data_IF_036258513287
#
_entry.id   IF_036258513287
#
_cell.length_a   1.000
_cell.length_b   1.000
_cell.length_c   1.000
_cell.angle_alpha   90.00
_cell.angle_beta   90.00
_cell.angle_gamma   90.00
#
_symmetry.space_group_name_H-M   'P 1'
#
loop_
_entity.id
_entity.type
_entity.pdbx_description
1 polymer ?
#
# COMPACT_ATOMS: atom_id res chain seq x y z
N UNK A 1 4.42 -12.15 13.56
CA UNK A 1 4.84 -13.25 12.95
C UNK A 1 5.88 -13.41 11.87
N UNK A 2 6.97 -14.39 11.24
CA UNK A 2 7.61 -14.89 10.44
C UNK A 2 6.80 -15.03 9.26
N UNK A 3 5.21 -15.01 8.93
CA UNK A 3 4.61 -15.29 8.01
C UNK A 3 3.87 -14.78 7.50
N UNK A 4 3.31 -13.54 8.47
CA UNK A 4 2.81 -12.22 8.03
C UNK A 4 3.95 -11.39 7.06
N UNK A 5 5.13 -11.42 7.75
CA UNK A 5 6.26 -10.71 7.25
C UNK A 5 6.20 -11.09 5.59
N UNK A 6 6.80 -12.47 5.89
CA UNK A 6 7.11 -13.15 3.76
C UNK A 6 5.99 -12.99 3.33
N UNK A 7 4.53 -12.99 3.56
CA UNK A 7 3.62 -12.79 3.44
C UNK A 7 3.18 -11.34 2.24
N UNK A 8 3.03 -10.52 3.10
CA UNK A 8 3.16 -8.69 3.33
C UNK A 8 4.51 -8.46 2.00
N UNK A 9 5.41 -9.33 2.19
CA UNK A 9 6.59 -8.25 1.20
C UNK A 9 6.28 -9.52 -0.36
N UNK A 10 5.34 -10.60 -0.23
CA UNK A 10 5.32 -11.20 -1.80
C UNK A 10 3.93 -10.26 -2.17
N UNK A 11 3.11 -10.17 -1.28
CA UNK A 11 1.66 -8.76 -2.01
C UNK A 11 2.58 -7.70 -2.28
N UNK A 12 3.21 -6.92 -1.55
CA UNK A 12 4.05 -5.69 -1.85
C UNK A 12 4.68 -5.78 -3.11
N UNK A 13 5.18 -6.84 -3.40
CA UNK A 13 5.63 -7.25 -4.86
C UNK A 13 5.21 -7.50 -5.85
N UNK A 14 3.63 -7.90 -5.56
CA UNK A 14 3.13 -8.40 -6.67
C UNK A 14 1.95 -7.29 -7.26
N UNK A 15 2.38 -6.05 -6.55
CA UNK A 15 1.48 -4.74 -6.95
C UNK A 15 2.23 -4.38 -8.07
N UNK A 16 1.54 -3.35 -8.58
CA UNK A 16 1.42 -2.67 -9.89
C UNK A 16 3.19 -1.43 -9.78
N UNK A 17 4.07 -1.69 -10.71
CA UNK A 17 5.34 -0.81 -9.98
C UNK A 17 4.73 0.51 -9.42
N UNK A 18 3.64 1.54 -10.15
CA UNK A 18 3.67 2.65 -9.57
C UNK A 18 2.61 2.06 -8.41
N UNK A 19 1.94 1.48 -8.23
CA UNK A 19 1.45 1.31 -6.90
C UNK A 19 2.24 0.83 -5.68
N UNK A 20 3.08 0.24 -6.11
CA UNK A 20 4.44 -0.59 -4.62
C UNK A 20 5.08 1.35 -4.71
N UNK A 21 5.69 1.83 -5.70
CA UNK A 21 6.40 3.29 -5.71
C UNK A 21 5.98 4.22 -4.84
N UNK A 22 4.29 4.72 -5.22
CA UNK A 22 3.04 5.52 -4.19
C UNK A 22 3.72 5.04 -2.77
N UNK A 23 3.02 3.56 -2.79
CA UNK A 23 3.52 3.26 -1.21
C UNK A 23 4.38 3.44 -0.21
N UNK A 24 5.53 3.19 -0.67
CA UNK A 24 6.76 3.08 -0.39
C UNK A 24 6.91 4.87 -0.14
N UNK A 25 7.40 5.31 -0.99
CA UNK A 25 6.99 6.96 -0.68
C UNK A 25 6.35 7.67 0.35
N UNK A 26 5.34 6.98 0.38
CA UNK A 26 3.85 7.87 1.06
C UNK A 26 4.16 7.04 2.36
N UNK A 27 4.20 6.02 2.77
CA UNK A 27 4.53 4.99 4.37
C UNK A 27 5.58 4.86 4.87
N UNK A 28 6.63 4.67 3.76
CA UNK A 28 8.01 4.87 4.47
C UNK A 28 8.71 6.35 4.28
N UNK A 29 8.62 6.94 3.19
CA UNK A 29 9.38 8.23 3.16
C UNK A 29 8.78 9.52 3.88
N UNK A 30 7.53 8.96 4.14
CA UNK A 30 6.63 10.16 4.42
C UNK A 30 6.37 11.10 3.46
N UNK A 31 6.34 11.05 2.36
CA UNK A 31 6.50 11.94 1.50
C UNK A 31 4.61 12.80 1.04
N UNK A 32 4.33 13.87 0.69
CA UNK A 32 3.33 14.55 0.35
C UNK A 32 2.74 14.14 -1.27
N UNK A 33 1.57 14.46 -1.72
CA UNK A 33 1.01 13.89 -2.39
C UNK A 33 1.22 14.17 -3.84
N UNK A 34 1.87 15.60 -3.71
CA UNK A 34 2.59 16.66 -4.64
C UNK A 34 3.67 16.12 -5.42
N UNK A 35 4.93 15.64 -4.14
CA UNK A 35 5.90 15.12 -3.98
C UNK A 35 6.03 13.89 -4.94
N UNK A 36 4.98 12.95 -4.27
CA UNK A 36 4.68 11.71 -4.89
C UNK A 36 4.67 12.17 -6.22
N UNK A 37 3.57 12.96 -7.24
CA UNK A 37 3.18 13.09 -8.09
C UNK A 37 4.50 13.70 -9.10
N UNK A 38 5.17 14.73 -8.55
CA UNK A 38 6.04 14.87 -9.15
C UNK A 38 6.98 13.91 -9.92
N UNK A 39 7.49 12.88 -8.70
CA UNK A 39 8.66 11.41 -8.94
C UNK A 39 8.02 10.75 -9.90
N UNK A 40 6.66 10.64 -10.10
CA UNK A 40 5.83 9.58 -10.45
C UNK A 40 5.46 10.14 -12.27
N UNK A 41 5.67 11.51 -12.56
CA UNK A 41 5.55 11.95 -13.28
C UNK A 41 3.65 11.61 -14.00
N UNK A 42 2.92 11.60 -12.82
CA UNK A 42 1.45 12.39 -12.62
C UNK A 42 0.99 12.91 -12.11
N UNK A 43 -0.54 13.30 -11.65
CA UNK A 43 -1.22 13.96 -11.05
C UNK A 43 -1.74 13.40 -9.60
N UNK A 44 -1.76 14.38 -8.92
CA UNK A 44 -1.84 13.85 -7.50
C UNK A 44 -3.34 12.99 -7.39
N UNK A 45 -4.14 13.27 -8.10
CA UNK A 45 -5.52 12.45 -8.06
C UNK A 45 -4.95 11.07 -8.83
N UNK A 46 -4.21 10.95 -9.79
CA UNK A 46 -3.43 9.45 -10.09
C UNK A 46 -2.77 8.81 -8.78
N UNK A 47 -2.10 9.74 -7.87
CA UNK A 47 -1.40 8.96 -6.52
C UNK A 47 -2.44 8.70 -5.63
N UNK A 48 -3.62 9.52 -5.26
CA UNK A 48 -4.75 9.04 -4.64
C UNK A 48 -5.06 8.03 -5.52
N UNK A 49 -5.26 7.50 -6.39
CA UNK A 49 -5.41 6.46 -6.86
C UNK A 49 -5.02 4.82 -6.85
N UNK A 50 -3.85 5.47 -7.14
CA UNK A 50 -2.34 4.47 -7.00
C UNK A 50 -2.55 3.82 -5.23
N UNK A 51 -2.16 4.69 -4.71
CA UNK A 51 -2.53 4.25 -2.87
C UNK A 51 -3.90 3.65 -2.65
N UNK A 52 -4.81 3.99 -2.96
CA UNK A 52 -6.56 3.74 -2.77
C UNK A 52 -6.07 2.34 -3.29
N UNK A 53 -5.72 1.74 -4.26
CA UNK A 53 -6.04 0.55 -5.29
C UNK A 53 -4.49 -0.21 -4.49
N UNK A 54 -3.33 0.13 -3.94
CA UNK A 54 -2.54 -0.73 -3.44
C UNK A 54 -3.15 -1.33 -2.05
N UNK A 55 -3.54 -0.21 -1.15
CA UNK A 55 -4.03 -0.35 0.07
C UNK A 55 -5.33 -1.49 -0.04
N UNK A 56 -6.10 -1.18 -0.77
CA UNK A 56 -7.25 -2.28 -0.68
C UNK A 56 -6.60 -3.48 -1.39
N UNK A 57 -5.79 -3.60 -2.29
CA UNK A 57 -5.28 -5.24 -2.56
C UNK A 57 -4.22 -5.76 -1.30
N UNK A 58 -3.90 -4.78 -0.53
CA UNK A 58 -2.76 -5.66 0.55
C UNK A 58 -4.11 -6.02 1.59
N UNK A 59 -4.95 -5.51 2.26
CA UNK A 59 -6.12 -5.29 2.97
C UNK A 59 -6.84 -6.56 2.77
N UNK A 60 -7.42 -7.03 1.54
CA UNK A 60 -8.06 -8.18 0.90
C UNK A 60 -7.16 -9.14 1.00
N UNK A 61 -5.74 -9.33 0.33
CA UNK A 61 -4.67 -10.31 0.63
C UNK A 61 -4.47 -10.93 2.21
N UNK A 62 -3.84 -9.21 3.10
CA UNK A 62 -3.62 -10.08 4.30
C UNK A 62 -5.13 -10.11 5.16
N UNK A 63 -6.32 -9.92 5.00
CA UNK A 63 -7.23 -10.09 5.58
C UNK A 63 -7.02 -11.16 6.71
N UNK A 64 -7.14 -12.26 6.67
CA UNK A 64 -6.87 -13.86 7.02
C UNK A 64 -5.96 -13.81 8.07
N UNK A 65 -4.72 -12.32 8.32
CA UNK A 65 -4.04 -12.08 9.52
C UNK A 65 -4.65 -10.88 10.38
N UNK A 66 -5.28 -10.36 10.26
CA UNK A 66 -6.32 -9.43 11.21
C UNK A 66 -7.19 -10.17 11.84
N UNK A 67 -7.81 -11.58 11.82
CA UNK A 67 -8.79 -12.58 12.06
C UNK A 67 -8.26 -13.26 13.62
N UNK A 68 -7.36 -13.59 13.19
CA UNK A 68 -6.86 -14.10 14.09
C UNK A 68 -5.79 -12.89 15.21
N UNK A 69 -5.96 -11.25 14.87
CA UNK A 69 -5.04 -10.32 15.87
C UNK A 69 -5.67 -8.98 15.80
N UNK A 70 -7.06 -8.19 15.99
CA UNK A 70 -7.34 -7.75 15.79
C UNK A 70 -6.96 -6.48 16.28
N UNK A 71 -6.87 -5.08 15.89
CA UNK A 71 -7.47 -4.00 16.61
C UNK A 71 -8.38 -2.51 15.19
N UNK A 72 -8.65 -3.47 14.43
CA UNK A 72 -8.75 -2.41 13.36
C UNK A 72 -10.08 -2.66 12.63
N UNK A 73 -11.57 -2.31 13.03
CA UNK A 73 -12.98 -2.56 13.20
C UNK A 73 -13.29 -1.71 11.41
N UNK A 74 -13.62 -2.36 10.60
CA UNK A 74 -14.03 -2.04 9.26
C UNK A 74 -15.16 -0.73 9.52
N UNK A 75 -14.89 0.47 8.96
CA UNK A 75 -15.88 1.65 8.71
C UNK A 75 -16.19 1.09 7.14
#
# INVERSE_FOLDING_TARGET
SAQLRSTLRSEIAALAPNQRLALLLKLVEGWRYDEIAAALECSASAVESLLSRGRSRLRQRLAKFWTEGNPGKRG
#
